data_IF_499505160792
#
_entry.id   IF_499505160792
#
_cell.length_a   1.000
_cell.length_b   1.000
_cell.length_c   1.000
_cell.angle_alpha   90.00
_cell.angle_beta   90.00
_cell.angle_gamma   90.00
#
_symmetry.space_group_name_H-M   'P 1'
#
loop_
_entity.id
_entity.type
_entity.pdbx_description
1 polymer ?
#
# COMPACT_ATOMS: atom_id res chain seq x y z
N UNK A 1 20.40 28.49 24.22
CA UNK A 1 19.13 27.27 24.46
C UNK A 1 20.07 25.96 24.95
N UNK A 2 19.58 25.44 25.60
CA UNK A 2 20.48 23.91 25.43
C UNK A 2 20.57 22.65 24.74
N UNK A 3 21.76 22.97 24.39
CA UNK A 3 22.22 21.28 22.86
C UNK A 3 21.56 20.18 23.40
N UNK A 4 20.63 19.60 22.33
CA UNK A 4 19.63 18.50 22.66
C UNK A 4 21.18 17.32 22.58
N UNK A 5 21.22 16.55 24.02
CA UNK A 5 22.26 15.21 23.60
C UNK A 5 21.53 14.59 22.85
N UNK A 6 22.09 14.05 21.85
CA UNK A 6 20.93 12.50 20.82
C UNK A 6 21.61 11.40 21.66
N UNK A 7 22.75 11.25 22.00
CA UNK A 7 22.86 9.82 22.47
C UNK A 7 22.19 9.65 24.08
N UNK A 8 21.90 10.67 24.71
CA UNK A 8 20.84 10.53 25.60
C UNK A 8 19.35 10.53 25.52
N UNK A 9 18.72 11.07 24.37
CA UNK A 9 18.01 10.69 24.21
C UNK A 9 17.44 9.18 23.21
N UNK A 10 18.25 8.55 22.28
CA UNK A 10 18.54 7.66 21.80
C UNK A 10 17.91 6.40 22.93
N UNK A 11 19.49 6.88 24.00
CA UNK A 11 19.35 5.54 25.10
C UNK A 11 17.77 5.65 25.96
N UNK A 12 17.25 6.81 25.99
CA UNK A 12 15.77 6.62 26.51
C UNK A 12 15.04 6.54 26.00
N UNK A 13 14.60 6.44 24.51
CA UNK A 13 14.06 5.79 23.62
C UNK A 13 14.14 4.20 23.28
N UNK A 14 15.64 3.64 24.12
CA UNK A 14 15.70 2.33 23.80
C UNK A 14 15.90 1.52 24.93
N UNK A 15 16.58 1.94 25.71
CA UNK A 15 16.83 1.67 27.45
C UNK A 15 15.24 2.37 28.50
N UNK A 16 15.40 3.08 28.28
CA UNK A 16 14.21 3.52 28.89
C UNK A 16 12.94 2.95 29.57
N UNK A 17 12.16 3.31 30.97
CA UNK A 17 11.08 2.81 31.01
C UNK A 17 9.85 2.68 29.94
N UNK A 18 9.08 2.14 29.43
CA UNK A 18 7.73 2.29 29.11
C UNK A 18 7.30 3.95 28.42
N UNK A 19 7.11 4.51 30.23
CA UNK A 19 6.78 6.16 30.12
C UNK A 19 7.95 6.77 29.45
N UNK A 20 9.30 6.36 30.04
CA UNK A 20 10.16 7.45 29.36
C UNK A 20 10.60 7.01 27.93
N UNK A 21 10.59 6.14 27.40
CA UNK A 21 10.25 6.15 25.84
C UNK A 21 8.93 6.50 25.48
N UNK A 22 7.97 6.88 26.11
CA UNK A 22 7.02 7.46 25.23
C UNK A 22 7.03 8.78 25.42
N UNK A 23 7.69 8.92 25.86
CA UNK A 23 8.09 10.83 27.11
C UNK A 23 8.91 11.12 26.09
N UNK A 24 10.35 10.30 25.52
CA UNK A 24 10.93 10.57 24.61
C UNK A 24 10.77 10.53 23.03
N UNK A 25 9.85 10.19 22.20
CA UNK A 25 9.24 10.22 21.26
C UNK A 25 8.38 11.15 20.92
N UNK A 26 7.79 11.46 22.44
CA UNK A 26 6.66 13.05 22.17
C UNK A 26 7.71 13.88 22.13
N UNK A 27 8.87 14.27 22.99
CA UNK A 27 9.65 15.29 22.64
C UNK A 27 10.17 15.47 21.68
N UNK A 28 10.11 14.30 20.65
CA UNK A 28 10.99 14.42 19.62
C UNK A 28 9.83 14.73 18.46
N UNK A 29 8.94 14.49 18.69
CA UNK A 29 7.70 15.01 17.69
C UNK A 29 8.42 16.75 17.00
N UNK A 30 8.26 16.85 15.53
CA UNK A 30 8.21 18.30 15.50
C UNK A 30 7.02 19.49 15.50
N UNK A 31 6.21 18.87 16.10
CA UNK A 31 5.05 19.94 16.51
C UNK A 31 5.60 20.68 17.85
N UNK A 32 7.08 19.67 18.90
CA UNK A 32 6.81 20.37 20.05
C UNK A 32 8.42 20.29 19.53
N UNK A 33 9.37 19.85 19.04
CA UNK A 33 10.64 20.11 19.32
C UNK A 33 10.76 20.62 17.15
N UNK A 34 11.31 21.37 17.03
CA UNK A 34 11.19 22.15 15.19
C UNK A 34 12.93 21.55 14.92
N UNK A 35 13.50 21.18 15.70
CA UNK A 35 15.18 21.22 15.44
C UNK A 35 15.37 20.47 14.77
N UNK A 36 15.25 18.81 15.61
CA UNK A 36 15.93 17.92 15.89
C UNK A 36 15.82 17.09 14.25
N UNK A 37 16.65 17.02 13.27
CA UNK A 37 16.31 16.30 12.15
C UNK A 37 17.68 15.26 12.21
N UNK A 38 17.80 14.54 13.12
CA UNK A 38 19.49 13.44 13.28
C UNK A 38 18.71 12.23 12.89
N UNK A 39 19.43 11.40 11.65
CA UNK A 39 19.08 10.41 11.30
C UNK A 39 18.61 9.25 11.90
N UNK A 40 19.73 8.93 13.20
CA UNK A 40 19.31 7.93 13.73
C UNK A 40 18.37 7.69 14.97
N UNK A 41 17.61 9.31 15.09
CA UNK A 41 16.40 9.72 16.07
C UNK A 41 15.77 9.53 15.21
N UNK A 42 15.29 9.55 13.92
CA UNK A 42 14.45 9.75 12.51
C UNK A 42 14.20 7.95 12.18
N UNK A 43 15.72 7.22 12.19
CA UNK A 43 15.32 5.59 12.18
C UNK A 43 14.72 4.82 13.18
N UNK A 44 14.95 5.79 14.47
CA UNK A 44 14.43 4.55 15.80
C UNK A 44 13.32 5.08 15.91
N UNK A 45 12.55 6.07 15.78
CA UNK A 45 10.77 6.79 15.63
C UNK A 45 10.20 6.10 14.57
N UNK A 46 10.73 5.41 13.17
CA UNK A 46 10.14 4.81 11.97
C UNK A 46 10.11 3.03 12.62
N UNK A 47 11.14 3.04 13.16
CA UNK A 47 11.18 1.43 13.99
C UNK A 47 10.20 1.00 15.13
N UNK A 48 10.74 2.38 16.09
CA UNK A 48 9.10 2.05 17.16
C UNK A 48 7.61 2.32 16.78
N UNK A 49 7.26 3.30 15.84
CA UNK A 49 5.70 3.02 14.67
C UNK A 49 5.70 1.57 14.43
N UNK A 50 6.64 0.62 14.47
CA UNK A 50 6.65 -0.98 13.60
C UNK A 50 6.52 -1.64 14.47
N UNK A 51 7.37 -1.52 15.17
CA UNK A 51 7.39 -2.65 16.82
C UNK A 51 6.93 -2.19 18.18
N UNK A 52 7.09 -1.16 18.23
CA UNK A 52 6.78 -0.42 19.79
C UNK A 52 5.38 -1.06 19.93
N UNK A 53 5.42 -0.67 21.36
CA UNK A 53 3.87 -1.01 22.28
C UNK A 53 3.13 -0.06 21.99
N UNK A 54 1.76 0.07 22.05
CA UNK A 54 1.00 0.70 21.44
C UNK A 54 0.81 1.94 21.87
N UNK A 55 1.18 2.26 22.66
CA UNK A 55 1.34 3.87 22.88
C UNK A 55 3.12 4.53 22.24
N UNK A 56 3.79 4.03 22.44
CA UNK A 56 5.28 4.14 21.47
C UNK A 56 4.49 4.37 19.96
N UNK A 57 3.87 3.05 19.59
CA UNK A 57 3.57 3.33 18.18
C UNK A 57 2.61 4.54 17.75
N UNK A 58 1.47 4.87 18.80
CA UNK A 58 0.77 6.42 18.68
C UNK A 58 1.77 7.80 18.74
N UNK A 59 2.36 7.46 19.29
CA UNK A 59 3.48 8.74 19.56
C UNK A 59 4.10 9.07 18.75
N UNK A 60 4.80 7.65 17.95
CA UNK A 60 5.90 8.18 16.78
C UNK A 60 5.48 8.34 15.76
N UNK A 61 3.55 7.64 15.24
CA UNK A 61 3.03 7.82 14.27
C UNK A 61 2.24 8.97 14.03
N UNK A 62 2.26 9.96 15.22
CA UNK A 62 2.09 11.95 15.34
C UNK A 62 3.37 11.82 15.06
N UNK A 63 4.59 11.71 15.33
CA UNK A 63 5.99 12.40 14.72
C UNK A 63 6.00 12.36 13.33
N UNK A 64 5.85 11.10 12.79
CA UNK A 64 5.66 10.77 11.12
C UNK A 64 4.83 11.41 10.50
N UNK A 65 3.33 11.51 11.05
CA UNK A 65 2.34 12.50 10.38
C UNK A 65 2.78 13.85 10.42
N UNK A 66 3.14 14.43 11.58
CA UNK A 66 3.45 15.95 11.65
C UNK A 66 4.78 16.07 10.69
N UNK A 67 6.33 15.28 11.03
CA UNK A 67 7.14 15.66 9.91
C UNK A 67 6.52 15.70 8.08
N UNK A 68 5.63 14.95 7.54
CA UNK A 68 4.85 14.26 7.02
C UNK A 68 4.31 15.87 6.49
N UNK A 69 3.82 16.68 7.22
CA UNK A 69 2.72 18.00 7.10
C UNK A 69 4.06 18.94 7.12
N UNK A 70 4.93 19.17 8.00
CA UNK A 70 6.25 20.09 8.04
C UNK A 70 6.77 19.51 6.27
N UNK A 71 7.33 18.46 5.89
CA UNK A 71 7.96 18.49 4.50
C UNK A 71 7.03 19.21 3.58
N UNK A 72 6.29 19.31 3.69
CA UNK A 72 5.23 20.16 2.60
C UNK A 72 5.64 21.28 2.51
N UNK A 73 6.19 22.16 3.22
CA UNK A 73 5.74 23.43 3.52
C UNK A 73 7.61 24.17 3.68
N UNK A 74 8.45 23.33 4.30
CA UNK A 74 9.96 23.48 4.31
C UNK A 74 10.71 22.48 3.69
N UNK A 75 11.62 22.82 3.38
CA UNK A 75 12.55 21.69 2.13
C UNK A 75 13.70 21.13 3.34
N UNK A 76 14.40 21.33 4.91
CA UNK A 76 14.75 20.45 5.17
C UNK A 76 14.21 19.21 6.12
N UNK A 77 12.93 19.19 6.14
CA UNK A 77 12.14 18.70 6.46
C UNK A 77 11.65 17.51 5.50
N UNK A 78 11.48 17.69 4.28
CA UNK A 78 11.30 17.34 2.92
C UNK A 78 12.52 16.46 2.60
N UNK A 79 13.29 16.97 2.64
CA UNK A 79 14.83 15.75 2.58
C UNK A 79 14.94 14.73 3.36
N UNK A 80 14.75 15.18 4.89
CA UNK A 80 14.43 14.47 5.99
C UNK A 80 13.58 12.80 5.33
N UNK A 81 12.36 13.68 4.99
CA UNK A 81 11.13 12.78 4.69
C UNK A 81 11.49 11.86 3.40
N UNK A 82 12.73 12.39 2.59
CA UNK A 82 13.17 11.60 1.74
C UNK A 82 14.02 10.66 1.69
N UNK A 83 14.94 10.84 2.98
CA UNK A 83 15.75 10.09 3.38
C UNK A 83 14.80 8.77 3.95
N UNK A 84 14.05 9.29 4.55
CA UNK A 84 12.81 7.89 5.18
C UNK A 84 11.88 6.88 4.61
N UNK A 85 12.39 7.54 2.74
CA UNK A 85 11.22 7.31 2.19
C UNK A 85 10.74 5.74 1.82
N UNK A 86 11.77 4.63 1.84
CA UNK A 86 11.95 3.38 2.02
C UNK A 86 11.16 2.90 3.56
N UNK A 87 11.23 3.47 4.41
CA UNK A 87 10.58 3.22 5.94
C UNK A 87 9.45 3.72 6.09
N UNK A 88 9.34 4.81 5.49
CA UNK A 88 7.69 5.52 5.09
C UNK A 88 6.85 4.00 4.12
N UNK A 89 7.10 3.94 3.51
CA UNK A 89 6.69 2.96 2.10
C UNK A 89 6.65 1.15 2.76
N UNK A 90 7.59 0.80 3.33
CA UNK A 90 7.68 -0.18 4.04
C UNK A 90 6.25 -0.21 5.51
N UNK A 91 6.45 0.36 6.05
CA UNK A 91 5.67 0.95 7.33
C UNK A 91 3.90 1.23 6.26
N UNK A 92 3.87 1.71 5.69
CA UNK A 92 2.49 1.87 4.38
C UNK A 92 2.54 0.59 3.71
N UNK A 93 3.26 -0.97 4.26
CA UNK A 93 2.57 -2.29 3.17
C UNK A 93 1.71 -2.48 4.55
N UNK A 94 2.50 -2.60 5.77
CA UNK A 94 1.47 -2.85 7.01
C UNK A 94 0.29 -2.19 7.26
N UNK A 95 -0.46 -3.30 7.58
CA UNK A 95 -2.15 -2.55 7.45
C UNK A 95 -2.19 -2.34 8.72
N UNK A 96 -1.48 -3.03 10.08
CA UNK A 96 -1.74 -2.27 11.46
C UNK A 96 -0.82 -0.98 11.35
N UNK A 97 0.31 -1.25 10.88
CA UNK A 97 1.09 0.51 11.11
C UNK A 97 0.16 1.68 10.26
N UNK A 98 -0.07 1.44 9.14
CA UNK A 98 -1.13 1.83 8.29
C UNK A 98 -2.46 2.53 9.16
N UNK A 99 -3.33 1.64 9.54
CA UNK A 99 -4.39 2.40 10.38
C UNK A 99 -3.44 3.38 11.71
N UNK A 100 -2.61 3.24 12.36
CA UNK A 100 -2.02 3.87 13.42
C UNK A 100 -2.00 5.34 12.95
N UNK A 101 -1.31 5.41 11.85
CA UNK A 101 -0.29 6.62 10.86
C UNK A 101 -1.50 7.05 10.48
N UNK A 102 -2.56 6.85 9.71
CA UNK A 102 -3.35 7.24 9.04
C UNK A 102 -4.42 7.87 9.99
N UNK A 103 -4.52 6.78 11.21
CA UNK A 103 -5.59 7.73 11.75
C UNK A 103 -4.94 8.53 12.44
N UNK A 104 -3.41 8.66 13.16
CA UNK A 104 -2.91 10.54 13.94
C UNK A 104 -2.82 10.99 12.82
N UNK A 105 -2.51 10.65 11.89
CA UNK A 105 -2.73 11.71 10.78
C UNK A 105 -4.52 12.50 10.08
N UNK A 106 -5.37 11.97 10.58
CA UNK A 106 -7.00 12.05 10.71
C UNK A 106 -6.89 13.17 12.12
N UNK A 107 -6.78 12.45 13.05
CA UNK A 107 -7.32 13.02 14.24
C UNK A 107 -6.47 14.16 14.73
N UNK A 108 -5.50 14.90 13.89
CA UNK A 108 -4.76 15.93 14.04
C UNK A 108 -4.88 16.93 12.89
N UNK A 109 -5.41 15.94 12.30
CA UNK A 109 -5.47 17.38 10.79
C UNK A 109 -4.19 17.42 9.93
N UNK A 110 -3.54 16.67 10.05
CA UNK A 110 -2.50 16.30 8.92
C UNK A 110 -2.79 15.77 7.88
N UNK A 111 -3.44 15.11 7.58
CA UNK A 111 -4.23 14.40 6.11
C UNK A 111 -4.58 15.81 5.22
N UNK A 112 -4.77 16.65 5.43
CA UNK A 112 -5.44 17.79 4.53
C UNK A 112 -4.47 18.12 3.89
N UNK A 113 -3.02 18.39 4.53
CA UNK A 113 -2.29 19.44 4.41
C UNK A 113 -0.67 18.25 3.07
N UNK A 114 -0.37 19.00 1.82
CA UNK A 114 0.66 18.45 1.41
C UNK A 114 1.20 16.83 1.27
N UNK A 115 2.11 16.83 1.44
CA UNK A 115 2.67 15.35 0.36
C UNK A 115 2.10 13.78 1.72
N UNK A 116 1.34 14.08 2.48
CA UNK A 116 0.40 13.37 3.20
C UNK A 116 -0.68 12.88 2.33
N UNK A 117 -1.08 13.54 1.49
CA UNK A 117 -2.14 13.54 0.61
C UNK A 117 -1.76 12.29 -0.49
N UNK A 118 -0.40 12.59 -0.90
CA UNK A 118 -0.32 11.67 -1.84
C UNK A 118 0.30 10.49 -1.52
N UNK A 119 0.99 10.45 0.04
CA UNK A 119 1.51 9.58 0.37
C UNK A 119 -0.21 8.39 0.61
N UNK A 120 -0.93 9.01 1.58
CA UNK A 120 -2.24 8.52 1.55
C UNK A 120 -2.92 8.16 0.66
N UNK A 121 -3.26 8.76 -0.51
CA UNK A 121 -3.28 8.45 -1.91
C UNK A 121 -2.42 6.71 -2.67
N UNK A 122 -1.58 6.75 -1.84
CA UNK A 122 -0.36 5.79 -2.42
C UNK A 122 -0.35 4.61 -2.11
N UNK A 123 -1.12 4.62 -0.23
CA UNK A 123 -1.52 3.72 0.51
C UNK A 123 -2.79 3.40 0.51
N UNK A 124 -3.69 4.18 -0.09
CA UNK A 124 -5.16 4.17 -0.92
C UNK A 124 -5.13 4.01 -2.51
N UNK A 125 -4.34 3.73 -2.88
CA UNK A 125 -3.71 2.73 -4.32
C UNK A 125 -4.25 1.38 -4.05
N UNK A 126 -5.86 1.44 -3.81
CA UNK A 126 -6.51 -0.16 -3.24
C UNK A 126 -6.79 -0.25 -5.32
N UNK A 127 -5.61 -1.01 -5.76
CA UNK A 127 -5.72 -1.03 -7.11
C UNK A 127 -6.11 -0.15 -8.20
N UNK A 128 -5.45 0.69 -8.06
CA UNK A 128 -5.64 1.92 -9.84
C UNK A 128 -4.59 0.94 -10.72
N UNK A 129 -5.65 0.12 -11.03
CA UNK A 129 -5.85 -0.78 -12.49
C UNK A 129 -6.18 -0.12 -13.39
N UNK A 130 -5.38 0.92 -14.14
CA UNK A 130 -5.70 1.89 -15.50
C UNK A 130 -5.98 1.03 -16.95
N UNK A 131 -5.24 0.20 -17.00
CA UNK A 131 -5.18 -0.85 -17.83
C UNK A 131 -5.76 -2.61 -18.21
N UNK A 132 -6.95 -2.90 -19.05
CA UNK A 132 -6.76 -4.27 -19.22
C UNK A 132 -5.72 -5.35 -18.74
N UNK A 133 -4.41 -4.77 -18.82
CA UNK A 133 -2.99 -5.00 -18.95
C UNK A 133 -2.64 -5.58 -17.48
N UNK A 134 -2.65 -4.33 -16.89
CA UNK A 134 -2.64 -4.29 -15.28
C UNK A 134 -3.54 -5.45 -14.60
N UNK A 135 -4.58 -4.84 -15.14
CA UNK A 135 -5.77 -5.97 -14.41
C UNK A 135 -5.36 -7.45 -14.46
N UNK A 136 -4.91 -7.96 -15.64
CA UNK A 136 -4.06 -9.38 -15.84
C UNK A 136 -3.47 -9.52 -15.19
N UNK A 137 -2.51 -8.92 -15.39
CA UNK A 137 -0.84 -8.98 -14.32
C UNK A 137 -0.89 -9.06 -13.03
N UNK A 138 -1.98 -8.28 -12.72
CA UNK A 138 -2.56 -8.84 -11.06
C UNK A 138 -3.63 -9.85 -10.70
N UNK A 139 -4.15 -10.56 -11.38
CA UNK A 139 -4.96 -11.63 -11.33
C UNK A 139 -4.13 -12.88 -11.39
N UNK A 140 -3.11 -12.79 -12.53
CA UNK A 140 -2.04 -13.46 -12.87
C UNK A 140 -1.01 -14.10 -11.47
N UNK A 141 -0.66 -13.00 -10.75
CA UNK A 141 0.54 -12.73 -9.68
C UNK A 141 -0.60 -13.11 -8.21
N UNK A 142 -1.81 -12.49 -8.20
CA UNK A 142 -2.89 -13.35 -7.06
C UNK A 142 -2.86 -14.75 -7.11
N UNK A 143 -3.27 -15.23 -8.55
CA UNK A 143 -3.15 -16.71 -8.44
C UNK A 143 -2.26 -17.52 -8.75
N UNK A 144 -0.92 -16.80 -8.82
CA UNK A 144 0.47 -17.56 -9.26
C UNK A 144 0.26 -18.47 -10.70
N UNK A 145 -0.29 -17.50 -11.43
CA UNK A 145 -0.42 -18.08 -12.81
C UNK A 145 1.04 -17.53 -13.91
N UNK A 146 0.97 -18.51 -14.45
CA UNK A 146 2.25 -18.11 -15.41
C UNK A 146 2.43 -19.11 -16.58
N UNK A 147 3.00 -18.95 -17.68
CA UNK A 147 3.64 -18.98 -18.66
C UNK A 147 2.27 -19.37 -19.97
N UNK A 148 1.36 -20.60 -20.21
CA UNK A 148 0.78 -20.62 -20.92
C UNK A 148 -0.68 -20.70 -20.48
N UNK A 149 -0.56 -20.57 -18.98
CA UNK A 149 -1.72 -20.66 -17.88
C UNK A 149 -1.91 -19.31 -17.13
N UNK A 150 -1.27 -17.66 -18.25
CA UNK A 150 -1.67 -16.62 -17.64
C UNK A 150 -3.41 -16.03 -18.34
N UNK A 151 -3.86 -15.66 -17.47
CA UNK A 151 -5.17 -15.13 -18.07
C UNK A 151 -4.43 -13.90 -19.13
N UNK A 152 -4.77 -13.63 -20.35
CA UNK A 152 -4.75 -12.89 -21.52
C UNK A 152 -5.21 -11.82 -21.12
N UNK A 153 -5.22 -10.87 -21.83
CA UNK A 153 -5.52 -9.46 -21.76
C UNK A 153 -7.05 -9.24 -22.50
N UNK A 154 -6.98 -10.11 -23.45
CA UNK A 154 -8.74 -10.32 -23.96
C UNK A 154 -9.47 -11.43 -23.94
N UNK A 155 -9.06 -11.75 -22.58
CA UNK A 155 -9.88 -12.61 -21.98
C UNK A 155 -11.72 -12.21 -21.61
N UNK A 156 -12.44 -13.09 -21.80
CA UNK A 156 -13.75 -12.12 -21.57
C UNK A 156 -14.42 -12.10 -20.12
N UNK A 157 -13.96 -12.52 -19.21
CA UNK A 157 -14.05 -12.92 -17.84
C UNK A 157 -13.38 -11.80 -17.28
N UNK A 158 -12.33 -11.43 -17.91
CA UNK A 158 -11.32 -10.46 -17.39
C UNK A 158 -12.09 -8.97 -17.83
N UNK A 159 -12.07 -8.84 -19.22
CA UNK A 159 -12.71 -7.98 -19.98
C UNK A 159 -13.94 -7.33 -18.93
N UNK A 160 -15.08 -8.53 -18.42
CA UNK A 160 -16.18 -8.43 -17.53
C UNK A 160 -15.05 -7.29 -15.93
N UNK A 161 -14.47 -8.24 -15.44
CA UNK A 161 -13.93 -7.52 -14.49
C UNK A 161 -13.71 -6.05 -14.66
N UNK A 162 -12.57 -5.80 -15.64
CA UNK A 162 -12.56 -4.62 -16.27
C UNK A 162 -13.16 -3.37 -16.23
N UNK A 163 -14.40 -4.03 -17.39
CA UNK A 163 -15.57 -3.06 -17.73
C UNK A 163 -16.29 -2.85 -15.88
N UNK A 164 -16.52 -3.84 -15.23
CA UNK A 164 -16.85 -3.19 -13.76
C UNK A 164 -15.56 -2.64 -12.79
N UNK A 165 -14.85 -2.45 -13.02
CA UNK A 165 -13.34 -1.87 -12.68
C UNK A 165 -13.69 -0.62 -12.97
N UNK A 166 -13.92 -0.34 -14.26
CA UNK A 166 -14.09 1.44 -14.46
C UNK A 166 -14.98 1.76 -14.73
N UNK A 167 -16.11 0.74 -14.55
CA UNK A 167 -17.60 1.79 -14.31
C UNK A 167 -17.51 2.10 -12.87
N UNK A 168 -16.54 1.57 -11.74
CA UNK A 168 -16.96 1.82 -10.71
C UNK A 168 -15.69 2.78 -10.07
N UNK A 169 -14.80 3.16 -11.06
CA UNK A 169 -14.02 4.39 -11.31
C UNK A 169 -14.65 5.57 -11.70
N UNK A 170 -15.49 5.37 -12.79
CA UNK A 170 -16.21 6.29 -13.35
C UNK A 170 -17.47 6.61 -12.77
N UNK A 171 -18.50 5.42 -11.66
CA UNK A 171 -19.97 6.01 -11.40
C UNK A 171 -19.62 6.55 -9.74
N UNK A 172 -18.15 5.98 -9.28
CA UNK A 172 -18.19 6.33 -7.79
C UNK A 172 -16.64 6.74 -7.04
N UNK A 173 -16.47 7.72 -8.09
CA UNK A 173 -14.63 8.18 -7.61
C UNK A 173 -14.09 8.51 -6.87
N UNK A 174 -14.79 8.59 -5.51
CA UNK A 174 -14.37 8.32 -3.87
C UNK A 174 -14.23 7.35 -3.41
N UNK A 175 -15.43 6.47 -4.07
CA UNK A 175 -15.37 5.01 -3.49
C UNK A 175 -14.21 4.30 -3.95
N UNK A 176 -13.42 3.48 -3.17
CA UNK A 176 -12.42 2.69 -3.80
C UNK A 176 -12.68 0.95 -3.80
N UNK A 177 -12.20 0.81 -4.87
CA UNK A 177 -12.33 -1.13 -4.93
C UNK A 177 -11.09 -1.74 -3.58
N UNK A 178 -11.86 -2.70 -3.02
CA UNK A 178 -10.71 -3.59 -1.96
C UNK A 178 -9.95 -4.50 -2.83
N UNK A 179 -9.27 -4.85 -1.77
CA UNK A 179 -8.52 -6.44 -2.55
C UNK A 179 -9.62 -7.51 -2.94
N UNK A 180 -10.29 -7.73 -1.34
CA UNK A 180 -11.36 -8.69 -1.14
C UNK A 180 -12.34 -8.42 -2.06
N UNK A 181 -12.58 -7.27 -2.63
CA UNK A 181 -14.24 -6.89 -3.54
C UNK A 181 -13.49 -7.08 -5.28
N UNK A 182 -12.16 -6.68 -5.50
CA UNK A 182 -11.69 -7.48 -6.31
C UNK A 182 -11.94 -8.62 -6.71
N UNK A 183 -11.50 -9.74 -5.66
CA UNK A 183 -11.23 -11.07 -5.39
C UNK A 183 -12.58 -11.42 -5.85
N UNK A 184 -14.15 -11.15 -4.90
CA UNK A 184 -15.19 -11.41 -4.81
C UNK A 184 -15.64 -11.65 -6.35
N UNK A 185 -15.27 -10.19 -6.53
CA UNK A 185 -15.86 -9.95 -8.56
C UNK A 185 -15.19 -10.96 -9.24
N UNK A 186 -13.81 -10.81 -9.06
CA UNK A 186 -13.09 -11.72 -9.74
C UNK A 186 -13.42 -13.46 -10.08
N UNK A 187 -13.89 -13.87 -8.43
CA UNK A 187 -14.94 -15.18 -8.43
C UNK A 187 -16.70 -15.37 -9.17
N UNK A 188 -16.76 -14.34 -9.49
CA UNK A 188 -17.92 -13.98 -10.88
C UNK A 188 -17.62 -14.01 -11.72
N UNK A 189 -16.61 -13.32 -12.18
CA UNK A 189 -16.72 -13.54 -13.77
C UNK A 189 -15.34 -14.23 -13.99
N UNK A 190 -14.24 -14.70 -13.59
CA UNK A 190 -13.20 -15.70 -14.09
C UNK A 190 -13.92 -17.11 -12.64
N UNK A 191 -14.81 -17.35 -12.65
CA UNK A 191 -15.29 -19.01 -12.10
C UNK A 191 -13.79 -19.69 -12.19
N UNK A 192 -13.78 -20.33 -13.36
CA UNK A 192 -12.69 -21.11 -13.69
C UNK A 192 -11.82 -21.05 -13.04
N UNK A 193 -11.06 -19.89 -12.67
CA UNK A 193 -9.64 -19.50 -12.30
C UNK A 193 -9.58 -19.33 -10.66
N UNK A 194 -10.86 -18.97 -9.83
CA UNK A 194 -10.82 -18.42 -8.75
C UNK A 194 -11.44 -19.63 -7.72
N UNK A 195 -12.15 -21.05 -8.11
CA UNK A 195 -12.62 -21.70 -7.54
C UNK A 195 -11.87 -22.82 -7.56
N UNK A 196 -11.17 -22.94 -8.00
CA UNK A 196 -9.86 -24.44 -8.06
C UNK A 196 -8.64 -23.81 -7.45
N UNK A 197 -8.98 -24.98 -6.09
CA UNK A 197 -7.56 -24.83 -4.92
C UNK A 197 -6.58 -24.15 -6.00
N UNK A 198 -5.29 -23.48 -5.35
CA UNK A 198 -4.37 -22.93 -5.78
C UNK A 198 -3.36 -23.99 -6.49
N UNK A 199 -2.88 -25.37 -6.10
CA UNK A 199 -2.42 -26.54 -6.66
C UNK A 199 -2.92 -27.10 -7.90
N UNK A 200 -4.21 -26.80 -8.20
CA UNK A 200 -4.92 -27.24 -9.62
C UNK A 200 -5.27 -26.00 -10.52
N UNK A 201 -5.20 -25.10 -10.18
CA UNK A 201 -5.79 -23.91 -11.17
C UNK A 201 -4.49 -23.84 -12.30
N UNK A 202 -3.62 -24.41 -11.97
CA UNK A 202 -2.26 -24.82 -13.50
C UNK A 202 -2.76 -25.81 -14.34
N UNK A 203 -3.88 -26.42 -13.79
CA UNK A 203 -4.24 -28.07 -14.62
C UNK A 203 -5.56 -26.80 -15.59
N UNK A 204 -6.30 -26.80 -15.37
CA UNK A 204 -7.51 -25.62 -15.10
C UNK A 204 -7.41 -24.78 -17.04
N UNK A 205 -5.99 -23.92 -16.49
CA UNK A 205 -5.58 -23.13 -17.50
C UNK A 205 -5.46 -23.44 -18.61
N UNK A 206 -4.77 -24.87 -18.60
CA UNK A 206 -4.19 -25.23 -19.93
C UNK A 206 -5.34 -25.70 -20.91
N UNK A 207 -6.44 -26.20 -20.28
CA UNK A 207 -7.90 -26.69 -20.39
C UNK A 207 -8.42 -25.93 -21.39
N UNK A 208 -8.40 -24.19 -20.47
CA UNK A 208 -9.23 -23.30 -20.93
C UNK A 208 -8.50 -22.50 -22.79
N UNK A 209 -7.14 -22.62 -22.35
CA UNK A 209 -6.25 -22.15 -23.47
C UNK A 209 -6.60 -22.77 -24.77
N UNK A 210 -6.88 -23.82 -24.28
CA UNK A 210 -7.07 -24.89 -25.94
C UNK A 210 -8.08 -25.08 -26.26
N UNK A 211 -9.44 -24.47 -25.56
CA UNK A 211 -10.54 -24.37 -26.45
C UNK A 211 -10.68 -23.52 -27.25
N UNK A 212 -10.42 -22.21 -26.86
CA UNK A 212 -9.62 -21.09 -27.51
C UNK A 212 -9.06 -21.10 -28.95
N UNK A 213 -8.28 -21.92 -29.00
CA UNK A 213 -7.27 -22.09 -30.14
C UNK A 213 -8.29 -23.35 -31.15
N UNK A 214 -9.15 -24.27 -30.90
CA UNK A 214 -9.80 -24.56 -31.77
C UNK A 214 -11.05 -24.10 -32.65
N UNK A 215 -11.74 -22.84 -31.61
CA UNK A 215 -12.56 -22.08 -32.49
C UNK A 215 -11.87 -21.40 -33.40
N UNK A 216 -10.52 -20.82 -33.74
CA UNK A 216 -9.70 -20.37 -34.78
C UNK A 216 -9.30 -21.36 -35.63
N UNK A 217 -9.07 -22.26 -35.77
CA UNK A 217 -8.82 -23.38 -36.50
C UNK A 217 -10.06 -24.12 -37.23
N UNK A 218 -10.96 -23.74 -36.93
CA UNK A 218 -11.99 -24.39 -37.96
C UNK A 218 -13.03 -23.31 -39.12
N UNK A 219 -12.16 -22.15 -39.33
CA UNK A 219 -12.47 -21.27 -40.15
C UNK A 219 -12.43 -21.50 -41.57
N UNK A 220 -11.51 -22.65 -41.60
CA UNK A 220 -11.32 -22.60 -43.67
C UNK A 220 -12.27 -22.63 -44.45
N UNK A 221 -12.53 -21.81 -45.38
CA UNK A 221 -13.37 -21.30 -46.03
C UNK A 221 -13.15 -22.70 -46.95
N UNK A 222 -13.63 -23.65 -47.19
CA UNK A 222 -14.17 -23.90 -48.68
C UNK A 222 -14.77 -23.33 -50.10
N UNK A 223 -13.90 -22.70 -50.81
CA UNK A 223 -14.25 -21.78 -52.31
C UNK A 223 -14.16 -23.09 -52.66
N UNK A 224 -15.75 -24.09 -53.82
CA UNK A 224 -15.89 -24.27 -54.67
C UNK A 224 -15.89 -23.39 -55.72
#
# INVERSE_FOLDING_TARGET
>A
MPQIDIDKLLAAMNEGSYQSRCAAIRSLCPCRNNRVRDLEVWAEIFRKAREGGLRERDQAAHAIGTLTEKAAKNDEWRDLLHAFRHELDALMRDTRSARVVLGQMKKHGHAHRGAARQGYRRRRTVLDLKTPKELADWVNGHLGLAGQARVATNDPGLLRLWRWLANRVQCQPGRRTTEPELVSRGQRYLPALFQVPAHEARSVARASGLRARRARAGGGCRTS
#
